data_IF_592958946901
#
_entry.id   IF_592958946901
#
_cell.length_a   1.000
_cell.length_b   1.000
_cell.length_c   1.000
_cell.angle_alpha   90.00
_cell.angle_beta   90.00
_cell.angle_gamma   90.00
#
_symmetry.space_group_name_H-M   'P 1'
#
loop_
_entity.id
_entity.type
_entity.pdbx_description
1 polymer ?
#
# COMPACT_ATOMS: atom_id res chain seq x y z
N UNK A 1 13.81 0.48 10.43
CA UNK A 1 12.54 0.12 9.90
C UNK A 1 11.15 -0.88 10.35
N UNK A 2 9.91 -0.53 9.73
CA UNK A 2 8.92 -1.39 10.09
C UNK A 2 9.15 -3.04 9.69
N UNK A 3 8.70 -3.80 10.56
CA UNK A 3 8.52 -5.05 10.20
C UNK A 3 7.46 -5.24 9.45
N UNK A 4 6.58 -6.43 9.38
CA UNK A 4 5.76 -6.79 7.82
C UNK A 4 4.39 -7.02 9.24
N UNK A 5 4.78 -6.56 10.28
CA UNK A 5 3.04 -6.64 11.28
C UNK A 5 2.61 -5.38 11.27
N UNK A 6 3.51 -4.56 11.58
CA UNK A 6 3.80 -3.23 11.95
C UNK A 6 3.30 -2.52 10.50
N UNK A 7 4.18 -3.07 9.56
CA UNK A 7 3.62 -1.96 7.82
C UNK A 7 2.46 -2.44 7.51
N UNK A 8 1.59 -3.78 8.12
CA UNK A 8 -0.29 -4.09 7.71
C UNK A 8 -0.63 -2.71 8.89
N UNK A 9 0.15 -2.70 10.01
CA UNK A 9 -1.06 -1.75 11.27
C UNK A 9 -0.72 -0.64 10.54
N UNK A 10 0.83 -0.16 9.68
CA UNK A 10 0.27 1.37 9.35
C UNK A 10 -0.72 1.61 8.52
N UNK A 11 -0.39 0.46 7.51
CA UNK A 11 -1.41 1.01 5.74
C UNK A 11 -3.14 0.93 6.75
N UNK A 12 -3.32 -0.02 7.87
CA UNK A 12 -4.93 0.15 7.96
C UNK A 12 -5.14 1.55 8.85
N UNK A 13 -4.18 1.80 9.35
CA UNK A 13 -4.12 3.52 9.75
C UNK A 13 -4.34 4.64 9.06
N UNK A 14 -3.45 4.32 7.78
CA UNK A 14 -3.52 5.35 6.90
C UNK A 14 -4.95 5.55 6.12
N UNK A 15 -5.67 4.37 5.83
CA UNK A 15 -7.14 3.80 5.56
C UNK A 15 -7.81 4.40 6.32
N UNK A 16 -7.20 4.47 7.79
CA UNK A 16 -8.50 4.86 8.52
C UNK A 16 -8.25 6.42 8.38
N UNK A 17 -7.58 7.44 8.52
CA UNK A 17 -7.29 9.01 8.28
C UNK A 17 -8.05 8.90 6.69
N UNK A 18 -8.01 8.12 5.76
CA UNK A 18 -8.15 8.83 4.43
C UNK A 18 -10.17 8.20 4.78
N UNK A 19 -10.56 8.04 5.99
CA UNK A 19 -12.31 7.80 6.34
C UNK A 19 -12.34 6.29 5.41
N UNK A 20 -11.54 5.30 5.01
CA UNK A 20 -12.17 3.98 4.90
C UNK A 20 -11.80 3.26 6.02
N UNK A 21 -12.92 2.18 6.00
CA UNK A 21 -12.87 1.42 7.38
C UNK A 21 -12.60 0.20 6.94
N UNK A 22 -12.10 -0.42 5.75
CA UNK A 22 -12.11 -1.37 5.57
C UNK A 22 -10.56 -1.72 5.29
N UNK A 23 -9.82 -2.85 5.78
CA UNK A 23 -8.78 -3.74 4.82
C UNK A 23 -8.60 -3.86 3.85
N UNK A 24 -8.35 -2.73 2.39
CA UNK A 24 -7.95 -2.58 1.36
C UNK A 24 -6.99 -3.31 0.71
N UNK A 25 -5.81 -2.92 1.48
CA UNK A 25 -4.17 -4.22 0.71
C UNK A 25 -4.68 -5.03 1.47
N UNK A 26 -4.28 -6.10 -0.10
CA UNK A 26 -4.25 -7.67 0.22
C UNK A 26 -2.84 -7.95 0.94
N UNK A 27 -2.54 -9.23 1.15
CA UNK A 27 -1.80 -9.67 1.96
C UNK A 27 -0.83 -9.47 1.34
N UNK A 28 -0.73 -9.70 -0.17
CA UNK A 28 0.29 -9.50 -1.55
C UNK A 28 1.09 -8.01 -1.29
N UNK A 29 -0.16 -7.62 -1.43
CA UNK A 29 0.27 -5.87 -1.74
C UNK A 29 1.05 -5.30 -0.40
N UNK A 30 0.78 -5.67 1.01
CA UNK A 30 1.40 -5.52 2.30
C UNK A 30 2.63 -5.85 2.08
N UNK A 31 2.96 -7.00 1.85
CA UNK A 31 4.46 -7.35 1.71
C UNK A 31 5.25 -7.05 0.31
N UNK A 32 4.43 -6.89 -0.62
CA UNK A 32 4.93 -5.79 -1.91
C UNK A 32 5.37 -4.56 -1.23
N UNK A 33 4.44 -3.72 -0.65
CA UNK A 33 4.84 -2.28 0.21
C UNK A 33 6.27 -2.73 1.45
N UNK A 34 6.08 -3.70 1.89
CA UNK A 34 7.07 -3.83 2.58
C UNK A 34 8.72 -3.90 2.42
N UNK A 35 8.71 -4.91 1.45
CA UNK A 35 9.47 -5.41 0.50
C UNK A 35 10.17 -4.38 -0.44
N UNK A 36 9.27 -3.58 -1.02
CA UNK A 36 9.55 -2.41 -1.95
C UNK A 36 10.13 -0.93 -1.00
N UNK A 37 9.75 -1.09 -0.02
CA UNK A 37 9.79 0.29 0.63
C UNK A 37 11.24 -0.22 1.54
N UNK A 38 11.31 -1.47 1.89
CA UNK A 38 12.77 -1.30 2.96
C UNK A 38 12.67 -1.19 4.20
N UNK A 39 10.88 -1.14 4.75
CA UNK A 39 10.57 -0.65 5.80
C UNK A 39 10.21 0.61 5.99
N UNK A 40 11.03 1.74 5.29
CA UNK A 40 11.08 3.21 5.36
C UNK A 40 10.14 3.49 5.34
N UNK A 41 9.56 4.16 6.31
CA UNK A 41 7.66 5.03 6.43
C UNK A 41 7.92 5.91 5.29
N UNK A 42 8.43 6.57 4.59
CA UNK A 42 8.43 7.70 3.65
C UNK A 42 8.21 6.92 2.26
N UNK A 43 8.98 6.00 2.14
CA UNK A 43 8.87 4.94 0.77
C UNK A 43 7.46 3.84 0.77
N UNK A 44 7.19 3.46 1.71
CA UNK A 44 5.82 3.22 2.34
C UNK A 44 4.54 3.78 2.24
N UNK A 45 4.68 4.90 2.30
CA UNK A 45 3.97 5.75 2.41
C UNK A 45 3.52 6.42 0.75
N UNK A 46 4.82 6.27 0.26
CA UNK A 46 4.26 6.50 -1.35
C UNK A 46 3.99 5.60 -2.18
N UNK A 47 4.31 4.18 -1.90
CA UNK A 47 4.36 3.43 -2.52
C UNK A 47 2.53 2.44 -2.35
N UNK A 48 2.44 2.99 -0.62
CA UNK A 48 0.91 2.57 -0.17
C UNK A 48 0.05 3.67 -1.06
N UNK A 49 0.34 4.93 -1.48
CA UNK A 49 -0.43 5.60 -1.34
C UNK A 49 -0.87 5.51 -3.63
N UNK A 50 0.49 5.30 -4.17
CA UNK A 50 0.47 5.27 -5.77
C UNK A 50 -0.51 3.67 -5.78
N UNK A 51 -0.50 2.75 -5.28
CA UNK A 51 -1.26 1.59 -5.07
C UNK A 51 -3.14 1.83 -5.08
N UNK A 52 -3.41 2.25 -4.00
CA UNK A 52 -4.75 2.88 -3.49
C UNK A 52 -5.12 3.72 -4.82
N UNK A 53 -4.26 4.79 -5.85
CA UNK A 53 -4.75 5.52 -6.75
C UNK A 53 -4.59 4.51 -7.69
N UNK A 54 -3.87 3.84 -8.04
CA UNK A 54 -4.16 2.17 -8.99
C UNK A 54 -4.81 2.20 -9.06
N UNK A 55 -5.30 1.20 -7.43
CA UNK A 55 -6.64 0.37 -7.54
C UNK A 55 -7.99 0.99 -7.96
N UNK A 56 -8.25 2.99 -7.53
CA UNK A 56 -9.15 3.26 -7.72
C UNK A 56 -9.08 3.52 -9.28
N UNK A 57 -8.08 3.78 -10.36
CA UNK A 57 -8.50 4.37 -11.72
C UNK A 57 -8.45 2.67 -12.08
N UNK A 58 -8.70 2.10 -11.84
CA UNK A 58 -8.99 0.31 -12.45
C UNK A 58 -10.27 -0.38 -11.68
N UNK A 59 -11.03 0.56 -11.15
CA UNK A 59 -12.06 0.03 -10.33
C UNK A 59 -12.09 -1.11 -9.13
N UNK A 60 -10.86 -1.48 -9.37
CA UNK A 60 -10.62 -2.55 -8.12
C UNK A 60 -10.92 -2.35 -6.64
N UNK A 61 -12.09 -3.18 -6.23
CA UNK A 61 -12.29 -3.05 -4.75
C UNK A 61 -11.30 -3.87 -3.73
N UNK A 62 -10.21 -4.35 -3.92
CA UNK A 62 -8.78 -4.60 -3.14
C UNK A 62 -7.45 -4.42 -3.94
N UNK A 63 -6.78 -3.65 -2.78
CA UNK A 63 -5.13 -3.13 -3.56
C UNK A 63 -4.38 -4.14 -3.41
N UNK A 64 -3.69 -4.65 -4.79
CA UNK A 64 -3.40 -5.89 -4.80
C UNK A 64 -1.52 -5.59 -5.26
N UNK A 65 -0.69 -6.51 -5.27
CA UNK A 65 0.78 -6.57 -5.68
C UNK A 65 0.66 -5.66 -6.65
N UNK A 66 0.14 -5.88 -7.87
CA UNK A 66 0.22 -5.44 -9.36
C UNK A 66 0.06 -3.39 -8.91
N UNK A 67 -1.29 -3.44 -8.01
CA UNK A 67 -1.16 -2.11 -7.76
C UNK A 67 0.21 -1.32 -7.44
N UNK A 68 0.89 -1.84 -6.29
CA UNK A 68 1.90 -2.07 -5.54
C UNK A 68 2.73 -1.28 -6.83
N UNK A 69 3.42 -2.49 -7.98
CA UNK A 69 4.47 -2.66 -8.51
C UNK A 69 3.85 -1.27 -9.76
N UNK A 70 2.65 -0.98 -10.25
CA UNK A 70 2.53 -0.33 -10.74
C UNK A 70 2.77 1.32 -10.47
N UNK A 71 2.50 1.56 -9.13
CA UNK A 71 2.78 2.31 -8.54
C UNK A 71 4.12 2.85 -8.43
N UNK A 72 5.19 1.57 -8.41
CA UNK A 72 6.98 1.53 -7.77
C UNK A 72 7.12 2.20 -9.62
N UNK A 73 6.89 1.63 -10.30
CA UNK A 73 7.15 1.57 -11.83
C UNK A 73 6.95 2.68 -12.53
N UNK A 74 5.36 3.08 -12.54
CA UNK A 74 4.62 4.43 -13.40
C UNK A 74 5.09 6.02 -12.08
N UNK A 75 5.39 5.91 -10.99
CA UNK A 75 5.60 6.97 -10.45
C UNK A 75 6.74 7.36 -9.65
N UNK A 76 7.56 6.77 -9.82
CA UNK A 76 8.97 6.78 -9.66
C UNK A 76 9.87 7.10 -10.48
#
# INVERSE_FOLDING_TARGET
GLDLQRMTEYLLHHLKIAGIKDMLYDEASVLAIHQGSGGILRKANFLARGALLAAALKNSKLISAEHVRLAATELL
#
